data_IF_922591673301
#
_entry.id   IF_922591673301
#
_cell.length_a   1.000
_cell.length_b   1.000
_cell.length_c   1.000
_cell.angle_alpha   90.00
_cell.angle_beta   90.00
_cell.angle_gamma   90.00
#
_symmetry.space_group_name_H-M   'P 1'
#
loop_
_entity.id
_entity.type
_entity.pdbx_description
1 polymer ?
#
# COMPACT_ATOMS: atom_id res chain seq x y z
N UNK A 1 36.16 9.45 0.98
CA UNK A 1 36.01 9.12 -0.19
C UNK A 1 34.41 8.89 0.47
N UNK A 2 33.52 9.20 0.57
CA UNK A 2 32.21 9.24 1.55
C UNK A 2 31.44 10.54 0.71
N UNK A 3 30.55 9.77 -0.33
CA UNK A 3 29.57 10.43 -0.81
C UNK A 3 28.54 9.06 -1.70
N UNK A 4 28.47 8.52 -1.09
CA UNK A 4 27.09 7.35 -1.78
C UNK A 4 26.51 6.75 -0.48
N UNK A 5 25.75 7.90 0.05
CA UNK A 5 24.59 7.38 0.63
C UNK A 5 23.28 8.24 -0.22
N UNK A 6 23.04 7.50 -1.15
CA UNK A 6 21.89 8.16 -2.04
C UNK A 6 20.84 8.87 -1.77
N UNK A 7 20.30 10.15 -1.63
CA UNK A 7 18.96 10.17 -1.56
C UNK A 7 18.13 9.66 -1.76
N UNK A 8 17.57 8.63 -1.01
CA UNK A 8 16.43 8.04 -1.62
C UNK A 8 15.63 9.19 -1.45
N UNK A 9 15.18 9.82 -3.19
CA UNK A 9 14.39 10.94 -3.62
C UNK A 9 13.09 11.05 -3.22
N UNK A 10 12.43 11.57 -1.58
CA UNK A 10 11.44 11.00 -1.73
C UNK A 10 10.45 12.30 -2.67
N UNK A 11 10.22 11.84 -3.75
CA UNK A 11 9.90 12.17 -4.59
C UNK A 11 7.84 12.70 -4.45
N UNK A 12 7.26 12.61 -4.82
CA UNK A 12 6.22 13.11 -4.79
C UNK A 12 5.05 12.02 -4.05
N UNK A 13 3.84 12.19 -3.37
CA UNK A 13 2.87 10.89 -2.35
C UNK A 13 2.82 9.77 -3.61
N UNK A 14 2.82 10.07 -4.83
CA UNK A 14 2.21 9.23 -5.71
C UNK A 14 2.77 8.72 -6.64
N UNK A 15 4.49 9.10 -6.54
CA UNK A 15 5.65 8.22 -7.29
C UNK A 15 6.13 6.81 -6.83
N UNK A 16 6.13 6.14 -8.02
CA UNK A 16 6.72 4.85 -7.17
C UNK A 16 8.28 4.70 -8.28
N UNK A 17 8.64 5.46 -8.10
CA UNK A 17 9.87 5.65 -8.77
C UNK A 17 10.98 4.75 -8.04
N UNK A 18 10.68 4.52 -6.82
CA UNK A 18 11.22 3.11 -5.77
C UNK A 18 10.96 1.88 -6.73
N UNK A 19 9.43 1.22 -7.27
CA UNK A 19 9.35 -0.19 -7.10
C UNK A 19 9.78 -0.29 -8.47
N UNK A 20 9.46 -1.26 -8.68
CA UNK A 20 9.76 -2.15 -10.35
C UNK A 20 8.81 -1.49 -11.14
N UNK A 21 9.44 -0.77 -12.09
CA UNK A 21 8.67 -0.41 -13.40
C UNK A 21 7.45 -1.64 -13.94
N UNK A 22 7.80 -3.09 -13.51
CA UNK A 22 6.98 -4.06 -14.47
C UNK A 22 5.39 -3.70 -13.54
N UNK A 23 5.80 -3.32 -12.30
CA UNK A 23 4.38 -3.91 -11.44
C UNK A 23 3.55 -2.10 -11.61
N UNK A 24 4.03 -0.93 -12.13
CA UNK A 24 3.53 0.36 -12.13
C UNK A 24 2.90 0.51 -13.60
N UNK A 25 3.44 -0.15 -14.29
CA UNK A 25 2.71 0.31 -15.96
C UNK A 25 1.50 -0.26 -16.30
N UNK A 26 1.02 -1.38 -15.45
CA UNK A 26 0.07 -2.11 -16.02
C UNK A 26 -1.07 -1.45 -15.21
N UNK A 27 -2.52 -1.54 -15.58
CA UNK A 27 -3.95 -1.05 -14.98
C UNK A 27 -4.13 -1.39 -13.83
N UNK A 28 -4.51 -0.73 -12.49
CA UNK A 28 -4.82 -1.63 -10.96
C UNK A 28 -6.12 -2.22 -11.10
N UNK A 29 -5.97 -3.18 -12.23
CA UNK A 29 -7.52 -3.80 -11.61
C UNK A 29 -7.54 -5.03 -11.26
N UNK A 30 -8.73 -5.57 -10.85
CA UNK A 30 -8.81 -6.89 -10.11
C UNK A 30 -9.33 -7.73 -11.08
N UNK A 31 -8.39 -9.10 -10.95
CA UNK A 31 -8.72 -10.38 -11.54
C UNK A 31 -10.72 -10.62 -11.28
N UNK A 32 -11.32 -10.89 -12.39
CA UNK A 32 -12.52 -10.99 -12.10
C UNK A 32 -12.67 -12.68 -11.40
N UNK A 33 -13.27 -13.08 -10.35
CA UNK A 33 -13.58 -13.83 -9.79
C UNK A 33 -14.48 -15.06 -10.41
N UNK A 34 -14.80 -15.62 -10.76
CA UNK A 34 -16.15 -17.24 -10.82
C UNK A 34 -17.02 -16.82 -9.74
N UNK A 35 -18.27 -17.01 -9.90
CA UNK A 35 -19.20 -16.73 -9.34
C UNK A 35 -19.03 -18.45 -8.76
N UNK A 36 -19.27 -19.33 -9.47
CA UNK A 36 -18.96 -20.60 -8.96
C UNK A 36 -18.12 -21.03 -8.29
N UNK A 37 -16.85 -20.06 -8.32
CA UNK A 37 -15.43 -20.43 -6.96
C UNK A 37 -16.13 -19.74 -5.79
N UNK A 38 -16.94 -18.68 -5.99
CA UNK A 38 -17.39 -17.86 -4.39
C UNK A 38 -18.26 -18.58 -4.21
N UNK A 39 -18.95 -19.27 -4.61
CA UNK A 39 -20.28 -19.77 -4.04
C UNK A 39 -19.74 -21.66 -3.45
N UNK A 40 -18.55 -21.71 -3.57
CA UNK A 40 -18.34 -22.76 -2.55
C UNK A 40 -17.48 -22.51 -1.55
N UNK A 41 -16.81 -21.31 -1.41
CA UNK A 41 -16.04 -20.79 -0.26
C UNK A 41 -17.26 -21.04 1.16
N UNK A 42 -16.86 -21.42 2.67
CA UNK A 42 -17.27 -21.43 3.13
C UNK A 42 -17.00 -19.89 4.17
N UNK A 43 -18.31 -19.09 3.89
CA UNK A 43 -18.21 -17.31 4.89
C UNK A 43 -18.23 -17.84 6.33
N UNK A 44 -18.05 -18.46 7.18
CA UNK A 44 -17.57 -18.72 8.44
C UNK A 44 -16.69 -18.58 8.74
N UNK A 45 -15.74 -18.97 8.03
CA UNK A 45 -14.21 -18.97 8.31
C UNK A 45 -13.47 -17.47 8.10
N UNK A 46 -14.41 -16.07 7.56
CA UNK A 46 -13.89 -15.08 7.48
C UNK A 46 -14.73 -14.49 8.56
N UNK A 47 -15.49 -14.90 9.60
CA UNK A 47 -16.08 -14.35 10.60
C UNK A 47 -15.01 -13.75 11.75
N UNK A 48 -15.24 -12.20 11.95
CA UNK A 48 -14.68 -11.62 12.86
C UNK A 48 -13.16 -10.67 11.73
N UNK A 49 -13.07 -11.13 10.31
CA UNK A 49 -12.12 -10.26 9.59
C UNK A 49 -12.49 -8.78 9.77
N UNK A 50 -13.41 -8.30 9.39
CA UNK A 50 -13.53 -6.40 9.69
C UNK A 50 -12.73 -6.33 10.61
N UNK A 51 -12.19 -5.41 10.71
CA UNK A 51 -10.97 -4.13 11.42
C UNK A 51 -11.24 -2.66 10.91
N UNK A 52 -11.45 -2.46 11.91
CA UNK A 52 -10.80 -0.33 11.65
C UNK A 52 -9.89 -0.19 12.87
N UNK A 53 -8.90 0.81 12.57
CA UNK A 53 -8.22 1.34 13.38
C UNK A 53 -8.59 2.21 13.97
N UNK A 54 -8.86 2.54 15.34
CA UNK A 54 -9.64 3.63 15.86
C UNK A 54 -8.54 4.75 15.97
N UNK A 55 -6.95 4.60 16.09
CA UNK A 55 -5.88 5.73 15.94
C UNK A 55 -6.04 6.10 14.20
N UNK A 56 -6.67 5.65 13.63
CA UNK A 56 -6.63 6.47 12.38
C UNK A 56 -6.99 7.86 11.82
N UNK A 57 -6.76 8.30 12.46
CA UNK A 57 -7.41 10.05 12.29
C UNK A 57 -6.66 10.60 11.33
N UNK A 58 -7.91 11.83 10.48
CA UNK A 58 -7.38 12.84 9.25
C UNK A 58 -6.48 13.65 9.84
N UNK A 59 -5.85 13.79 11.30
CA UNK A 59 -5.13 15.10 11.79
C UNK A 59 -3.72 15.47 10.57
N UNK A 60 -3.21 16.27 10.43
CA UNK A 60 -2.40 16.81 9.57
C UNK A 60 -0.86 16.09 9.03
N UNK A 61 -0.45 15.35 8.35
CA UNK A 61 0.77 15.25 7.49
C UNK A 61 1.91 15.04 8.78
N UNK A 62 2.60 13.28 8.73
CA UNK A 62 3.68 12.72 10.06
C UNK A 62 4.58 14.21 9.24
N UNK A 63 5.00 14.66 10.47
CA UNK A 63 5.98 16.07 10.73
C UNK A 63 7.67 15.20 10.52
N UNK A 64 8.26 15.75 9.52
CA UNK A 64 9.76 15.00 8.89
C UNK A 64 10.81 15.91 9.38
N UNK A 65 10.42 16.70 10.68
CA UNK A 65 11.28 17.65 11.09
C UNK A 65 12.62 16.79 11.52
N UNK A 66 13.85 16.72 10.81
CA UNK A 66 15.13 16.17 11.30
C UNK A 66 15.31 16.76 12.78
N UNK A 67 15.32 15.54 13.83
CA UNK A 67 15.98 15.92 14.78
C UNK A 67 17.10 15.88 14.71
N UNK A 68 17.86 17.19 14.76
CA UNK A 68 19.08 17.86 14.98
C UNK A 68 20.37 17.06 15.64
#
# INVERSE_FOLDING_TARGET
MYFTITHCVQMSKREAVNFDAEFTKEEPVLTPVPNDVVRTINQEEFRGFSFVNADFSLAPAYDKTPVG
#
